data_IF_305084326217
#
_entry.id   IF_305084326217
#
_cell.length_a   1.000
_cell.length_b   1.000
_cell.length_c   1.000
_cell.angle_alpha   90.00
_cell.angle_beta   90.00
_cell.angle_gamma   90.00
#
_symmetry.space_group_name_H-M   'P 1'
#
loop_
_entity.id
_entity.type
_entity.pdbx_description
1 polymer ?
#
# COMPACT_ATOMS: atom_id res chain seq x y z
N UNK A 1 -32.30 17.13 30.45
CA UNK A 1 -31.03 16.63 30.60
C UNK A 1 -30.52 15.22 29.69
N UNK A 2 -31.71 14.09 29.97
CA UNK A 2 -31.03 12.93 29.48
C UNK A 2 -31.39 12.44 27.91
N UNK A 3 -32.10 13.80 27.20
CA UNK A 3 -32.00 13.61 25.96
C UNK A 3 -30.54 13.94 25.04
N UNK A 4 -30.22 14.64 25.25
CA UNK A 4 -28.51 15.21 24.91
C UNK A 4 -27.75 14.24 25.08
N UNK A 5 -27.85 13.33 26.40
CA UNK A 5 -26.89 11.91 26.28
C UNK A 5 -26.91 10.80 25.61
N UNK A 6 -28.51 10.96 24.90
CA UNK A 6 -28.47 9.90 24.11
C UNK A 6 -28.19 10.01 22.89
N UNK A 7 -28.32 11.43 22.38
CA UNK A 7 -27.92 11.76 21.11
C UNK A 7 -26.71 11.73 21.14
N UNK A 8 -25.51 11.71 22.17
CA UNK A 8 -24.54 11.85 22.13
C UNK A 8 -24.01 10.31 22.00
N UNK A 9 -24.74 9.46 22.94
CA UNK A 9 -24.69 7.94 22.63
C UNK A 9 -24.74 7.13 21.59
N UNK A 10 -25.36 8.04 20.87
CA UNK A 10 -25.97 7.43 19.25
C UNK A 10 -24.60 7.98 18.20
N UNK A 11 -24.55 9.34 18.78
CA UNK A 11 -23.56 9.64 17.54
C UNK A 11 -21.56 9.10 17.58
N UNK A 12 -21.33 8.60 19.38
CA UNK A 12 -20.55 7.76 19.47
C UNK A 12 -20.66 6.22 18.94
N UNK A 13 -21.97 5.85 18.97
CA UNK A 13 -21.93 4.33 18.00
C UNK A 13 -22.22 4.41 16.46
N UNK A 14 -22.82 5.53 15.99
CA UNK A 14 -22.55 5.58 14.70
C UNK A 14 -21.01 6.26 13.94
N UNK A 15 -20.27 6.88 15.00
CA UNK A 15 -18.91 6.76 14.50
C UNK A 15 -17.90 5.78 14.72
N UNK A 16 -18.51 4.68 15.66
CA UNK A 16 -17.74 3.35 16.09
C UNK A 16 -17.58 2.62 14.87
N UNK A 17 -19.33 2.72 14.48
CA UNK A 17 -19.54 1.72 13.19
C UNK A 17 -18.87 1.93 11.86
N UNK A 18 -19.12 3.41 11.19
CA UNK A 18 -18.24 4.24 10.39
C UNK A 18 -16.40 4.07 10.27
N UNK A 19 -15.78 4.10 11.85
CA UNK A 19 -14.46 3.84 11.52
C UNK A 19 -14.39 2.26 11.20
N UNK A 20 -15.35 1.33 12.17
CA UNK A 20 -14.74 -0.27 11.69
C UNK A 20 -15.76 -0.16 10.18
N UNK A 21 -15.97 0.37 10.05
CA UNK A 21 -16.30 -0.06 8.26
C UNK A 21 -14.97 0.89 7.33
N UNK A 22 -14.46 1.13 7.84
CA UNK A 22 -13.22 2.24 7.63
C UNK A 22 -13.94 3.35 6.51
N UNK A 23 -15.19 3.90 6.21
CA UNK A 23 -15.78 5.02 6.24
C UNK A 23 -15.21 6.02 6.47
N UNK A 24 -14.88 6.76 7.99
CA UNK A 24 -14.25 7.45 8.41
C UNK A 24 -12.62 7.80 8.04
N UNK A 25 -11.99 6.85 7.68
CA UNK A 25 -10.89 6.18 7.28
C UNK A 25 -11.17 6.92 5.55
N UNK A 26 -11.58 6.31 4.96
CA UNK A 26 -11.68 7.13 3.58
C UNK A 26 -12.12 8.60 3.56
N UNK A 27 -13.26 9.14 4.00
CA UNK A 27 -13.32 10.49 4.13
C UNK A 27 -12.18 11.36 4.60
N UNK A 28 -11.31 11.02 5.39
CA UNK A 28 -10.21 11.41 5.92
C UNK A 28 -8.83 11.61 4.80
N UNK A 29 -9.02 10.18 4.09
CA UNK A 29 -7.86 10.27 3.29
C UNK A 29 -8.25 11.00 1.88
N UNK A 30 -9.71 10.84 1.77
CA UNK A 30 -10.30 11.39 0.32
C UNK A 30 -9.50 13.29 0.93
N UNK A 31 -9.96 13.71 2.06
CA UNK A 31 -9.86 15.08 1.80
C UNK A 31 -8.40 15.01 2.26
N UNK A 32 -7.49 14.16 2.63
CA UNK A 32 -5.81 14.58 2.60
C UNK A 32 -5.54 14.89 1.23
N UNK A 33 -5.96 13.70 0.44
CA UNK A 33 -5.61 13.31 -1.43
C UNK A 33 -6.49 15.18 -2.11
N UNK A 34 -7.15 15.64 -1.53
CA UNK A 34 -8.01 16.79 -2.11
C UNK A 34 -7.04 18.09 -1.32
N UNK A 35 -6.77 18.11 -0.11
CA UNK A 35 -5.53 19.19 0.13
C UNK A 35 -4.54 18.98 -0.09
N UNK A 36 -3.58 18.05 -0.43
CA UNK A 36 -2.75 17.70 -0.79
C UNK A 36 -2.89 18.36 -2.72
N UNK A 37 -3.68 17.95 -3.35
CA UNK A 37 -3.72 18.44 -4.70
C UNK A 37 -4.07 19.81 -5.01
N UNK A 38 -5.15 20.68 -4.12
CA UNK A 38 -5.36 22.11 -3.93
C UNK A 38 -4.01 22.84 -3.62
N UNK A 39 -2.61 22.05 -2.76
CA UNK A 39 -2.25 22.82 -2.42
C UNK A 39 -0.57 22.65 -3.80
N UNK A 40 -0.52 21.57 -4.27
CA UNK A 40 0.02 21.12 -5.47
C UNK A 40 0.08 22.01 -6.73
N UNK A 41 -1.44 22.28 -6.95
CA UNK A 41 -2.04 23.21 -8.03
C UNK A 41 -1.64 24.59 -7.42
N UNK A 42 -1.58 25.59 -6.09
CA UNK A 42 -1.12 26.49 -5.96
C UNK A 42 -0.14 27.03 -6.04
N UNK A 43 1.08 25.72 -5.82
CA UNK A 43 2.07 25.97 -5.66
C UNK A 43 2.98 24.53 -5.93
N UNK A 44 3.31 24.53 -7.60
CA UNK A 44 4.01 23.53 -7.81
C UNK A 44 5.72 23.43 -7.71
N UNK A 45 6.08 24.07 -6.82
CA UNK A 45 7.71 24.56 -6.00
C UNK A 45 7.58 23.41 -5.31
N UNK A 46 6.61 23.33 -4.28
CA UNK A 46 6.45 22.34 -3.26
C UNK A 46 6.06 20.91 -3.47
N UNK A 47 6.49 20.65 -4.41
CA UNK A 47 6.97 19.05 -4.78
C UNK A 47 7.80 18.19 -4.16
N UNK A 48 8.97 19.09 -3.75
CA UNK A 48 9.77 19.24 -2.77
C UNK A 48 9.19 18.98 -1.18
N UNK A 49 8.20 17.60 -0.65
CA UNK A 49 7.55 17.62 0.95
C UNK A 49 9.02 17.35 1.35
N UNK A 50 8.67 17.72 2.69
CA UNK A 50 10.21 17.49 3.63
C UNK A 50 10.77 15.73 3.42
N UNK A 51 11.80 16.29 3.56
CA UNK A 51 12.59 14.64 2.85
C UNK A 51 11.83 13.54 3.82
N UNK A 52 11.74 12.39 3.05
CA UNK A 52 11.57 11.50 4.05
C UNK A 52 12.61 10.25 3.45
N UNK A 53 13.58 10.42 4.53
CA UNK A 53 15.03 10.83 4.03
C UNK A 53 15.08 8.67 3.68
N UNK A 54 14.00 7.75 4.51
CA UNK A 54 13.65 6.00 4.51
C UNK A 54 13.23 5.83 3.33
N UNK A 55 12.71 6.68 2.61
CA UNK A 55 11.41 6.22 1.14
C UNK A 55 12.65 6.88 0.06
N UNK A 56 13.59 8.29 -0.08
CA UNK A 56 14.38 8.95 -0.32
C UNK A 56 15.62 7.55 -0.97
N UNK A 57 16.43 6.89 -0.06
CA UNK A 57 16.89 5.95 0.08
C UNK A 57 16.70 4.29 -0.27
N UNK A 58 15.49 4.21 -0.15
CA UNK A 58 14.70 3.22 -0.23
C UNK A 58 14.60 3.22 -2.45
N UNK A 59 13.80 4.08 -2.58
CA UNK A 59 13.66 4.57 -4.48
C UNK A 59 14.98 4.87 -4.80
N UNK A 60 15.95 4.91 -4.34
CA UNK A 60 16.99 5.23 -4.78
C UNK A 60 18.06 3.64 -5.54
N UNK A 61 17.00 2.69 -4.19
CA UNK A 61 17.59 1.63 -4.90
C UNK A 61 16.70 0.71 -5.81
N UNK A 62 17.06 0.33 -7.28
CA UNK A 62 16.19 -0.92 -8.12
C UNK A 62 15.50 -1.83 -7.28
N UNK A 63 15.67 -2.24 -6.35
CA UNK A 63 14.92 -3.05 -5.37
C UNK A 63 13.71 -2.41 -4.65
N UNK A 64 14.06 -1.13 -4.07
CA UNK A 64 13.19 -0.39 -3.69
C UNK A 64 12.07 0.50 -4.05
N UNK A 65 12.70 0.98 -5.54
CA UNK A 65 11.62 0.83 -6.68
C UNK A 65 10.89 0.18 -6.74
N UNK A 66 11.28 -0.91 -7.15
CA UNK A 66 10.11 -2.84 -7.15
C UNK A 66 9.29 -2.88 -5.79
N UNK A 67 9.26 -2.21 -4.84
CA UNK A 67 8.83 -2.45 -3.77
C UNK A 67 7.88 -1.14 -3.51
N UNK A 68 7.57 -0.07 -3.59
CA UNK A 68 6.89 0.93 -4.17
C UNK A 68 5.78 0.26 -5.30
N UNK A 69 6.42 -0.31 -6.03
CA UNK A 69 5.63 -0.60 -7.31
C UNK A 69 4.41 -1.42 -6.64
N UNK A 70 5.31 -2.98 -6.34
CA UNK A 70 4.37 -3.88 -5.56
C UNK A 70 2.95 -3.32 -4.68
N UNK A 71 3.22 -1.99 -4.08
CA UNK A 71 2.25 -1.50 -3.08
C UNK A 71 1.83 -1.07 -3.65
N UNK A 72 1.62 -0.18 -4.84
CA UNK A 72 0.83 0.57 -5.96
C UNK A 72 0.11 -0.96 -6.04
N UNK A 73 0.47 -1.94 -6.49
CA UNK A 73 -0.03 -2.63 -7.31
C UNK A 73 -0.88 -3.44 -6.38
N UNK A 74 -0.30 -3.69 -5.01
CA UNK A 74 -1.83 -4.74 -4.11
C UNK A 74 -2.83 -3.56 -4.31
N UNK A 75 -2.03 -1.68 -3.84
CA UNK A 75 -3.66 -1.11 -3.65
C UNK A 75 -4.74 -1.12 -4.83
N UNK A 76 -4.42 -1.18 -5.72
CA UNK A 76 -5.14 -1.32 -7.11
C UNK A 76 -5.79 -2.59 -7.00
N UNK A 77 -5.36 -4.01 -6.82
CA UNK A 77 -5.82 -4.88 -6.82
C UNK A 77 -6.91 -5.07 -5.65
N UNK A 78 -6.68 -4.32 -4.68
CA UNK A 78 -7.97 -4.39 -3.67
C UNK A 78 -8.80 -3.45 -4.04
N UNK A 79 -8.47 -2.68 -4.81
CA UNK A 79 -9.75 -1.12 -4.89
C UNK A 79 -9.69 -0.21 -4.22
N UNK A 80 -8.48 0.08 -3.60
CA UNK A 80 -8.21 1.21 -2.48
C UNK A 80 -7.93 2.16 -3.45
N UNK A 81 -8.80 2.89 -4.12
CA UNK A 81 -8.55 3.92 -4.85
C UNK A 81 -7.89 5.05 -4.39
N UNK A 82 -8.54 5.58 -3.38
CA UNK A 82 -8.11 6.84 -2.34
C UNK A 82 -6.88 6.53 -1.14
N UNK A 83 -6.63 5.24 -1.26
CA UNK A 83 -4.98 5.05 -0.31
C UNK A 83 -4.15 5.28 -1.64
N UNK A 84 -4.25 4.79 -2.55
CA UNK A 84 -3.77 4.67 -3.71
C UNK A 84 -3.59 5.83 -3.92
N UNK A 85 -4.12 6.78 -3.82
CA UNK A 85 -4.09 8.95 -4.37
C UNK A 85 -3.26 9.40 -3.30
N UNK A 86 -3.33 8.80 -2.24
CA UNK A 86 -2.85 8.78 -1.23
C UNK A 86 -1.31 9.34 -0.96
N UNK A 87 -1.32 7.46 -1.28
CA UNK A 87 0.14 6.86 -1.45
C UNK A 87 0.66 7.55 -2.44
N UNK A 88 0.49 7.83 -3.90
CA UNK A 88 0.88 8.71 -4.80
C UNK A 88 1.47 9.92 -4.31
N UNK A 89 0.37 10.79 -3.73
CA UNK A 89 1.23 12.45 -3.48
C UNK A 89 2.30 12.12 -2.34
N UNK A 90 1.59 11.02 -0.82
CA UNK A 90 3.02 10.84 -0.37
C UNK A 90 4.49 10.25 -0.52
N UNK A 91 4.49 9.06 -1.65
CA UNK A 91 5.90 9.50 -2.29
C UNK A 91 6.31 9.86 -3.20
N UNK A 92 5.62 11.16 -4.02
CA UNK A 92 5.27 11.90 -5.01
C UNK A 92 6.47 11.38 -6.35
N UNK A 93 7.01 11.74 -7.12
CA UNK A 93 7.98 11.40 -8.53
C UNK A 93 9.25 10.08 -8.04
N UNK A 94 9.03 9.59 -6.69
CA UNK A 94 9.96 8.43 -6.43
C UNK A 94 10.23 7.13 -7.10
N UNK A 95 8.74 6.83 -7.94
CA UNK A 95 8.91 5.41 -8.31
C UNK A 95 8.06 5.47 -9.74
N UNK A 96 8.76 5.24 -11.02
CA UNK A 96 8.04 4.95 -12.33
C UNK A 96 6.44 3.99 -11.81
N UNK A 97 5.89 4.20 -12.37
CA UNK A 97 4.45 3.59 -11.90
C UNK A 97 4.49 2.44 -12.80
N UNK A 98 4.88 1.36 -12.58
CA UNK A 98 5.14 0.47 -13.71
C UNK A 98 3.91 -0.71 -13.96
N UNK A 99 3.43 -0.85 -15.03
CA UNK A 99 2.66 -1.49 -15.36
C UNK A 99 2.68 -3.05 -14.65
N UNK A 100 1.45 -4.13 -13.69
CA UNK A 100 1.46 -5.12 -13.38
C UNK A 100 2.10 -6.42 -14.86
N UNK A 101 2.18 -5.99 -15.27
CA UNK A 101 2.76 -7.09 -16.61
C UNK A 101 4.60 -7.13 -16.52
N UNK A 102 4.66 -5.55 -16.52
CA UNK A 102 6.47 -5.30 -16.40
C UNK A 102 6.67 -5.76 -15.22
N UNK A 103 6.21 -5.68 -13.87
CA UNK A 103 6.38 -5.99 -12.98
C UNK A 103 6.68 -7.59 -12.38
N UNK A 104 5.65 -8.40 -13.14
CA UNK A 104 5.41 -9.79 -13.49
C UNK A 104 6.89 -10.23 -14.27
N UNK A 105 7.40 -9.91 -15.46
CA UNK A 105 8.49 -9.69 -16.23
C UNK A 105 9.86 -9.78 -14.86
N UNK A 106 9.84 -9.00 -14.63
CA UNK A 106 11.02 -8.56 -13.85
C UNK A 106 11.29 -9.38 -12.12
N UNK A 107 10.08 -9.69 -11.92
CA UNK A 107 9.77 -10.48 -10.29
C UNK A 107 9.80 -12.39 -11.19
N UNK A 108 9.83 -12.56 -12.48
CA UNK A 108 9.81 -13.85 -12.71
C UNK A 108 8.54 -14.29 -12.44
N UNK A 109 7.12 -13.94 -11.99
CA UNK A 109 6.18 -14.19 -11.79
C UNK A 109 4.88 -14.42 -12.42
N UNK A 110 3.87 -15.37 -12.30
CA UNK A 110 2.74 -15.67 -13.32
C UNK A 110 1.83 -14.34 -13.40
N UNK A 111 1.83 -13.80 -13.89
CA UNK A 111 0.79 -12.73 -13.53
C UNK A 111 -0.72 -12.25 -13.18
N UNK A 112 -1.08 -13.65 -13.27
CA UNK A 112 -2.28 -14.42 -12.71
C UNK A 112 -3.44 -12.90 -12.01
N UNK A 113 -4.62 -13.18 -12.47
CA UNK A 113 -4.96 -11.97 -11.88
C UNK A 113 -6.08 -12.03 -10.51
N UNK A 114 -6.21 -13.47 -10.00
CA UNK A 114 -6.47 -13.83 -8.83
C UNK A 114 -6.04 -13.54 -7.33
N UNK A 115 -4.45 -13.05 -7.43
CA UNK A 115 -3.87 -12.54 -5.94
C UNK A 115 -2.87 -11.16 -6.31
N UNK A 116 -2.81 -10.37 -5.64
CA UNK A 116 -1.62 -9.35 -5.67
C UNK A 116 -0.46 -10.31 -6.02
N UNK A 117 0.81 -9.36 -6.47
CA UNK A 117 1.65 -10.14 -6.88
C UNK A 117 2.64 -10.18 -5.61
N UNK A 118 2.22 -9.20 -4.51
CA UNK A 118 2.81 -9.37 -3.60
C UNK A 118 2.53 -9.97 -2.43
N UNK A 119 1.18 -11.51 -2.58
CA UNK A 119 1.23 -13.10 -2.42
C UNK A 119 1.70 -13.98 -3.03
N UNK A 120 2.18 -13.84 -4.40
CA UNK A 120 2.96 -14.71 -5.34
C UNK A 120 4.29 -14.74 -4.74
N UNK A 121 4.87 -13.46 -4.45
CA UNK A 121 5.84 -13.89 -3.73
C UNK A 121 6.48 -14.39 -2.38
N UNK A 122 5.54 -13.90 -1.94
CA UNK A 122 5.20 -14.69 -0.12
C UNK A 122 4.89 -16.11 -0.17
N UNK A 123 4.37 -16.65 -1.40
CA UNK A 123 3.91 -18.14 -2.09
C UNK A 123 5.26 -18.44 -2.02
N UNK A 124 6.05 -17.95 -3.32
CA UNK A 124 7.11 -18.58 -3.87
C UNK A 124 8.16 -18.49 -2.75
N UNK A 125 8.45 -18.04 -1.76
CA UNK A 125 9.41 -18.03 -0.75
C UNK A 125 8.94 -19.08 0.37
N UNK A 126 7.63 -18.94 0.34
CA UNK A 126 7.71 -20.53 1.54
C UNK A 126 7.71 -21.59 0.92
N UNK A 127 7.31 -21.75 -0.23
CA UNK A 127 7.61 -23.12 -1.24
C UNK A 127 8.41 -23.60 -1.07
N UNK A 128 9.92 -22.31 -1.45
CA UNK A 128 11.04 -22.72 -1.29
C UNK A 128 11.91 -22.87 -0.15
N UNK A 129 11.06 -22.82 1.16
CA UNK A 129 11.93 -22.70 2.30
C UNK A 129 11.23 -24.10 3.01
N UNK A 130 10.21 -24.98 2.30
CA UNK A 130 9.65 -25.87 2.27
C UNK A 130 10.66 -26.92 1.53
N UNK A 131 10.10 -26.54 0.73
CA UNK A 131 11.56 -27.95 -0.26
C UNK A 131 13.00 -27.96 0.25
N UNK A 132 13.57 -26.28 0.85
CA UNK A 132 15.05 -26.37 1.45
C UNK A 132 14.97 -27.97 2.93
N UNK A 133 13.84 -27.91 3.19
CA UNK A 133 13.46 -28.92 5.02
C UNK A 133 13.80 -30.44 4.51
N UNK A 134 13.64 -30.92 3.06
CA UNK A 134 13.39 -32.07 3.16
C UNK A 134 15.60 -33.11 2.54
N UNK A 135 16.11 -32.04 2.79
CA UNK A 135 17.30 -32.60 1.67
C UNK A 135 18.47 -33.14 3.19
N UNK A 136 17.98 -33.21 4.56
CA UNK A 136 19.12 -34.19 5.36
C UNK A 136 19.76 -35.02 5.05
N UNK A 137 21.26 -35.29 4.86
CA UNK A 137 22.19 -36.18 4.15
C UNK A 137 22.01 -37.51 5.46
N UNK A 138 21.58 -38.20 4.50
CA UNK A 138 21.63 -39.97 5.81
C UNK A 138 22.64 -39.65 6.46
N UNK A 139 23.15 -40.56 7.48
CA UNK A 139 24.45 -41.08 8.14
C UNK A 139 24.75 -41.91 7.24
N UNK A 140 25.95 -41.83 6.89
CA UNK A 140 26.80 -43.01 6.51
C UNK A 140 27.04 -44.01 7.25
N UNK A 141 27.05 -45.20 7.11
CA UNK A 141 27.59 -46.59 7.83
C UNK A 141 28.78 -46.37 8.27
#
# INVERSE_FOLDING_TARGET
>A
TGTLSLMDDVKAAVVKVLEKQGVLARIRAELRASVFEAIEDADPSKREKPGKPHLDDLAATPNGALVIDLVREFLSWAGLTFAGKVFDSEIGNRAAAMERSALCQRLGLDGGAQAPLIASLVEGFLLRDSGAKTGAPAPRP
#
